data_IF_060857209405
#
_entry.id   IF_060857209405
#
_cell.length_a   1.000
_cell.length_b   1.000
_cell.length_c   1.000
_cell.angle_alpha   90.00
_cell.angle_beta   90.00
_cell.angle_gamma   90.00
#
_symmetry.space_group_name_H-M   'P 1'
#
loop_
_entity.id
_entity.type
_entity.pdbx_description
1 polymer ?
#
# COMPACT_ATOMS: atom_id res chain seq x y z
N UNK A 1 -7.58 -24.78 -13.30
CA UNK A 1 -6.85 -23.79 -12.30
C UNK A 1 -7.50 -22.60 -12.38
N UNK A 2 -8.17 -22.44 -11.85
CA UNK A 2 -9.12 -21.12 -11.57
C UNK A 2 -9.95 -20.79 -10.35
N UNK A 3 -9.38 -22.11 -9.16
CA UNK A 3 -10.89 -21.92 -8.04
C UNK A 3 -9.88 -21.14 -6.59
N UNK A 4 -9.07 -20.33 -6.62
CA UNK A 4 -8.29 -19.79 -5.53
C UNK A 4 -8.40 -18.26 -5.44
N UNK A 5 -8.56 -17.67 -5.89
CA UNK A 5 -8.95 -15.99 -5.96
C UNK A 5 -9.77 -15.62 -5.25
N UNK A 6 -11.16 -16.43 -5.57
CA UNK A 6 -12.33 -16.42 -5.00
C UNK A 6 -12.19 -16.29 -2.91
N UNK A 7 -11.86 -17.77 -2.90
CA UNK A 7 -12.06 -18.30 -1.47
C UNK A 7 -10.40 -17.28 -0.62
N UNK A 8 -9.54 -16.91 -1.26
CA UNK A 8 -8.14 -15.82 -0.66
C UNK A 8 -8.96 -14.47 0.12
N UNK A 9 -9.65 -13.94 -0.42
CA UNK A 9 -10.16 -12.25 -0.49
C UNK A 9 -11.30 -12.75 0.83
N UNK A 10 -12.18 -13.96 0.78
CA UNK A 10 -13.29 -14.18 1.70
C UNK A 10 -12.57 -14.05 3.55
N UNK A 11 -11.29 -14.03 3.26
CA UNK A 11 -11.23 -14.51 5.00
C UNK A 11 -10.85 -13.15 5.68
N UNK A 12 -10.28 -11.71 4.83
CA UNK A 12 -9.88 -10.80 5.39
C UNK A 12 -10.69 -9.39 6.02
N UNK A 13 -12.37 -9.86 6.12
CA UNK A 13 -13.15 -8.40 6.20
C UNK A 13 -13.85 -8.95 7.54
N UNK A 14 -13.46 -9.70 8.28
CA UNK A 14 -14.00 -9.64 9.91
C UNK A 14 -13.24 -9.20 10.74
N UNK A 15 -12.18 -8.71 10.65
CA UNK A 15 -11.73 -7.47 11.45
C UNK A 15 -11.23 -6.31 10.61
N UNK A 16 -11.76 -5.56 11.33
CA UNK A 16 -11.48 -4.37 11.20
C UNK A 16 -12.85 -3.31 12.07
N UNK A 17 -11.94 -2.43 13.77
CA UNK A 17 -12.80 -1.47 14.12
C UNK A 17 -13.06 -0.37 13.48
N UNK A 18 -14.37 -0.60 12.60
CA UNK A 18 -15.07 0.60 11.89
C UNK A 18 -14.76 2.13 12.43
N UNK A 19 -15.23 2.29 13.39
CA UNK A 19 -15.45 3.33 13.93
C UNK A 19 -13.71 4.18 14.24
N UNK A 20 -13.04 3.56 14.80
CA UNK A 20 -11.51 4.12 14.95
C UNK A 20 -11.24 4.44 13.34
N UNK A 21 -11.05 4.12 12.40
CA UNK A 21 -10.84 3.90 10.82
C UNK A 21 -11.60 5.40 10.12
N UNK A 22 -12.59 5.66 10.75
CA UNK A 22 -13.51 6.84 10.46
C UNK A 22 -13.00 8.05 10.94
N UNK A 23 -12.72 7.85 12.33
CA UNK A 23 -12.19 9.41 13.36
C UNK A 23 -10.67 9.54 12.27
N UNK A 24 -9.85 9.25 12.04
CA UNK A 24 -9.02 8.87 11.81
C UNK A 24 -8.84 9.54 10.05
N UNK A 25 -10.15 9.00 9.54
CA UNK A 25 -10.41 9.89 7.56
C UNK A 25 -10.57 11.22 8.07
N UNK A 26 -11.39 11.09 9.10
CA UNK A 26 -11.87 12.49 8.91
C UNK A 26 -11.17 13.66 9.47
N UNK A 27 -10.40 13.32 9.69
CA UNK A 27 -9.42 14.50 11.28
C UNK A 27 -8.31 14.55 9.84
N UNK A 28 -7.64 13.53 8.92
CA UNK A 28 -6.76 13.97 8.01
C UNK A 28 -7.20 14.85 6.73
N UNK A 29 -8.46 14.46 6.69
CA UNK A 29 -9.31 15.32 5.48
C UNK A 29 -9.24 16.99 5.66
N UNK A 30 -9.73 17.06 7.27
CA UNK A 30 -9.82 18.23 8.26
C UNK A 30 -8.59 18.99 7.92
N UNK A 31 -7.45 18.38 8.30
CA UNK A 31 -5.87 18.86 8.50
C UNK A 31 -5.46 19.01 7.09
N UNK A 32 -5.97 18.48 6.24
CA UNK A 32 -5.52 19.02 4.87
C UNK A 32 -6.10 20.23 4.26
N UNK A 33 -8.11 20.50 4.75
CA UNK A 33 -8.49 21.55 4.40
C UNK A 33 -7.91 22.97 5.10
N UNK A 34 -7.43 22.37 6.44
CA UNK A 34 -7.17 23.61 7.32
C UNK A 34 -5.71 23.97 6.48
N UNK A 35 -4.82 23.32 6.30
CA UNK A 35 -3.56 23.27 5.95
C UNK A 35 -3.89 24.24 3.98
N UNK A 36 -4.51 24.08 3.31
CA UNK A 36 -4.91 24.28 1.91
C UNK A 36 -5.66 26.11 2.40
N UNK A 37 -6.46 26.27 3.49
CA UNK A 37 -6.84 27.73 3.84
C UNK A 37 -5.54 28.69 4.56
N UNK A 38 -4.77 28.22 5.16
CA UNK A 38 -4.06 28.71 5.87
C UNK A 38 -2.54 28.93 5.00
N UNK A 39 -2.54 28.03 4.31
CA UNK A 39 -0.96 28.40 2.94
C UNK A 39 -1.65 28.54 1.82
N UNK A 40 -2.86 28.82 1.60
CA UNK A 40 -3.21 28.92 0.38
C UNK A 40 -2.62 28.34 -1.18
N UNK A 41 -2.47 27.03 -0.64
CA UNK A 41 -1.61 25.81 -1.80
C UNK A 41 -2.82 25.05 -1.94
N UNK A 42 -3.94 25.52 -2.64
CA UNK A 42 -5.19 24.71 -3.56
C UNK A 42 -4.72 24.33 -4.92
N UNK A 43 -3.64 24.77 -5.44
CA UNK A 43 -2.96 24.46 -6.73
C UNK A 43 -1.92 22.95 -6.64
N UNK A 44 -1.40 22.54 -5.39
CA UNK A 44 -0.95 21.51 -5.29
C UNK A 44 -1.62 20.76 -4.75
N UNK A 45 -2.91 20.98 -4.33
CA UNK A 45 -3.93 19.74 -4.15
C UNK A 45 -4.67 19.71 -5.10
N UNK A 46 -5.32 20.17 -5.87
CA UNK A 46 -5.55 20.10 -7.56
C UNK A 46 -4.71 19.03 -8.24
N UNK A 47 -3.63 19.09 -8.29
CA UNK A 47 -2.47 18.38 -8.96
C UNK A 47 -2.73 16.78 -8.54
N UNK A 48 -2.77 16.86 -7.32
CA UNK A 48 -2.84 15.59 -6.76
C UNK A 48 -3.98 14.70 -6.54
N UNK A 49 -5.05 15.19 -6.01
CA UNK A 49 -6.17 15.36 -5.27
C UNK A 49 -7.20 15.43 -5.93
N UNK A 50 -8.48 14.88 -6.41
CA UNK A 50 -9.62 14.78 -6.66
C UNK A 50 -10.64 15.16 -5.39
N UNK A 51 -12.33 15.64 -5.69
CA UNK A 51 -13.27 15.44 -4.56
C UNK A 51 -13.75 14.55 -4.22
N UNK A 52 -13.78 13.43 -5.28
CA UNK A 52 -13.97 12.10 -4.87
C UNK A 52 -12.35 11.62 -3.91
N UNK A 53 -11.50 11.82 -3.77
CA UNK A 53 -11.09 11.29 -2.64
C UNK A 53 -11.21 11.94 -1.55
N UNK A 54 -11.90 12.15 -1.01
CA UNK A 54 -12.77 12.93 0.51
C UNK A 54 -13.75 12.07 0.73
N UNK A 55 -13.80 10.97 1.74
CA UNK A 55 -14.72 10.35 2.39
C UNK A 55 -16.07 11.25 2.78
N UNK A 56 -15.42 12.27 3.46
CA UNK A 56 -16.81 12.93 4.15
C UNK A 56 -17.58 14.22 3.23
N UNK A 57 -18.59 13.65 3.13
CA UNK A 57 -19.11 14.74 2.09
C UNK A 57 -19.19 16.07 2.77
N UNK A 58 -19.41 16.51 4.10
CA UNK A 58 -19.24 17.81 4.10
C UNK A 58 -17.28 18.30 3.76
N UNK A 59 -16.60 17.57 3.96
CA UNK A 59 -15.03 17.72 3.70
C UNK A 59 -15.35 17.79 2.11
N UNK A 60 -15.85 16.74 1.76
CA UNK A 60 -15.73 17.01 0.25
C UNK A 60 -16.32 18.23 -0.53
N UNK A 61 -17.99 19.22 -0.11
CA UNK A 61 -17.91 19.69 -0.60
C UNK A 61 -17.40 21.22 -0.59
N UNK A 62 -16.26 21.79 0.88
CA UNK A 62 -15.55 22.63 1.26
C UNK A 62 -14.03 22.11 0.13
N UNK A 63 -14.07 21.19 -0.19
CA UNK A 63 -12.41 20.99 -1.48
C UNK A 63 -13.20 21.62 -2.66
N UNK A 64 -14.66 21.80 -2.96
CA UNK A 64 -15.19 22.09 -4.53
C UNK A 64 -15.12 23.35 -4.10
N UNK A 65 -15.92 23.76 -3.28
CA UNK A 65 -15.80 25.13 -3.05
C UNK A 65 -14.53 26.00 -3.35
N UNK A 66 -13.42 25.65 -2.06
CA UNK A 66 -12.13 26.29 -2.71
C UNK A 66 -11.65 25.84 -3.66
N UNK A 67 -11.72 24.66 -4.51
CA UNK A 67 -11.11 25.04 -6.05
C UNK A 67 -11.82 25.65 -7.03
N UNK A 68 -13.33 25.79 -6.85
CA UNK A 68 -14.01 26.69 -7.86
C UNK A 68 -13.75 28.26 -7.09
N UNK A 69 -13.63 28.50 -5.94
CA UNK A 69 -12.87 29.73 -5.80
C UNK A 69 -12.02 30.37 -5.79
N UNK A 70 -10.77 29.65 -6.11
CA UNK A 70 -9.57 29.74 -6.43
C UNK A 70 -9.32 29.86 -8.17
N UNK A 71 -10.57 29.52 -8.80
CA UNK A 71 -10.44 29.88 -10.32
C UNK A 71 -10.57 31.53 -10.31
N UNK A 72 -11.56 32.04 -9.67
CA UNK A 72 -12.20 33.56 -10.40
C UNK A 72 -11.13 34.17 -8.73
N UNK A 73 -10.86 34.26 -7.44
CA UNK A 73 -10.56 35.15 -6.46
C UNK A 73 -8.76 34.64 -7.07
N UNK A 74 -7.92 35.41 -6.33
CA UNK A 74 -6.73 36.00 -6.23
C UNK A 74 -6.40 34.70 -4.29
N UNK A 75 -7.32 34.72 -3.63
CA UNK A 75 -6.98 34.45 -2.06
C UNK A 75 -8.05 33.63 -1.80
N UNK A 76 -8.42 32.48 -1.23
CA UNK A 76 -8.89 31.45 -0.74
C UNK A 76 -9.39 32.37 1.16
N UNK A 77 -10.50 32.96 0.90
CA UNK A 77 -11.22 33.61 2.69
C UNK A 77 -12.58 32.98 2.97
N UNK A 78 -12.43 32.71 3.89
CA UNK A 78 -13.60 31.99 4.63
C UNK A 78 -14.53 32.78 4.72
N UNK A 79 -14.97 33.89 4.27
CA UNK A 79 -16.30 34.87 3.90
C UNK A 79 -16.56 34.57 3.08
N UNK A 80 -16.02 34.20 1.21
CA UNK A 80 -16.63 33.66 0.36
C UNK A 80 -16.63 32.33 0.35
N UNK A 81 -16.09 31.72 1.18
CA UNK A 81 -16.61 30.19 1.08
C UNK A 81 -17.89 30.03 1.87
N UNK A 82 -18.02 30.78 3.08
CA UNK A 82 -19.24 30.72 3.75
C UNK A 82 -20.04 30.82 2.90
N UNK A 83 -20.24 32.31 2.66
CA UNK A 83 -21.30 32.69 1.70
C UNK A 83 -21.57 31.55 0.20
N UNK A 84 -20.45 30.92 -0.40
CA UNK A 84 -20.49 29.63 -1.59
C UNK A 84 -21.35 28.44 -0.96
N UNK A 85 -20.92 27.75 0.51
CA UNK A 85 -21.58 26.60 1.19
C UNK A 85 -22.86 26.50 1.47
N UNK A 86 -23.20 27.92 1.99
CA UNK A 86 -24.24 28.17 3.16
C UNK A 86 -23.57 27.93 4.66
N UNK A 87 -24.86 28.60 5.51
CA UNK A 87 -24.40 28.71 7.16
C UNK A 87 -24.49 27.85 7.78
N UNK A 88 -24.83 26.50 7.02
CA UNK A 88 -24.83 25.12 7.61
C UNK A 88 -23.56 24.48 7.77
N UNK A 89 -22.27 25.20 6.77
CA UNK A 89 -20.52 24.92 7.31
C UNK A 89 -20.23 25.72 7.70
N UNK A 90 -20.52 26.67 8.06
CA UNK A 90 -19.99 28.16 9.31
C UNK A 90 -19.07 27.38 10.19
N UNK A 91 -19.78 26.84 11.13
CA UNK A 91 -19.33 26.36 12.57
C UNK A 91 -17.73 25.26 12.08
N UNK A 92 -17.87 24.26 11.08
CA UNK A 92 -16.75 23.22 10.47
C UNK A 92 -15.66 24.07 9.81
N UNK A 93 -16.04 25.35 8.98
CA UNK A 93 -15.28 26.38 8.69
C UNK A 93 -14.32 26.84 9.23
N UNK A 94 -14.92 27.36 10.34
CA UNK A 94 -14.19 27.88 11.80
C UNK A 94 -13.24 26.82 12.26
N UNK A 95 -13.59 25.53 12.45
CA UNK A 95 -12.80 24.49 13.00
C UNK A 95 -11.65 24.03 12.19
N UNK A 96 -11.95 24.24 11.16
CA UNK A 96 -11.01 23.94 9.99
C UNK A 96 -9.70 25.13 10.14
N UNK A 97 -10.29 26.76 10.26
CA UNK A 97 -9.26 27.85 10.56
C UNK A 97 -8.53 27.58 11.92
N UNK A 98 -9.42 26.97 13.43
CA UNK A 98 -8.68 26.34 14.38
C UNK A 98 -7.47 25.33 14.77
N UNK A 99 -7.61 24.84 13.43
CA UNK A 99 -6.55 23.48 13.30
C UNK A 99 -5.03 23.82 13.19
N UNK A 100 -5.14 24.75 12.78
CA UNK A 100 -3.48 25.28 12.07
C UNK A 100 -2.81 24.17 11.54
N UNK A 101 -3.67 23.72 9.86
CA UNK A 101 -2.56 22.68 9.65
C UNK A 101 -1.63 23.56 8.77
N UNK A 102 -0.07 23.14 8.99
CA UNK A 102 0.92 23.41 8.60
C UNK A 102 1.56 22.70 7.33
N UNK A 103 1.13 21.13 7.18
CA UNK A 103 1.72 20.16 6.54
C UNK A 103 1.00 19.46 5.15
N UNK A 104 0.79 20.63 4.57
CA UNK A 104 -0.15 20.12 3.15
C UNK A 104 -0.08 18.62 2.74
N UNK A 105 1.52 18.16 2.47
CA UNK A 105 2.01 17.51 1.99
C UNK A 105 1.63 16.00 2.97
N UNK A 106 1.93 15.88 3.98
CA UNK A 106 1.63 14.43 4.70
C UNK A 106 0.31 14.34 4.53
N UNK A 107 -0.69 15.51 4.88
CA UNK A 107 -2.09 15.02 4.67
C UNK A 107 -2.36 15.25 3.04
N UNK A 108 -2.10 15.89 1.97
CA UNK A 108 -2.68 15.01 0.91
C UNK A 108 -2.06 13.84 0.61
N UNK A 109 -0.98 13.06 1.09
CA UNK A 109 -0.79 12.10 0.53
C UNK A 109 -1.47 11.34 1.52
N UNK A 110 -1.93 11.56 3.03
CA UNK A 110 -2.77 10.45 3.42
C UNK A 110 -4.45 10.39 3.18
N UNK A 111 -4.86 11.36 2.81
CA UNK A 111 -5.98 11.29 2.35
C UNK A 111 -6.15 10.53 0.52
N UNK A 112 -4.96 11.08 -0.11
CA UNK A 112 -4.83 9.71 -1.33
C UNK A 112 -4.75 8.53 -0.95
N UNK A 113 -4.07 8.25 -0.01
CA UNK A 113 -4.06 6.71 0.23
C UNK A 113 -5.37 6.22 0.85
N UNK A 114 -5.82 7.05 2.05
CA UNK A 114 -6.85 6.37 2.08
C UNK A 114 -8.16 6.06 1.01
N UNK A 115 -8.51 7.06 0.02
CA UNK A 115 -8.82 7.13 -1.40
C UNK A 115 -8.43 5.79 -2.12
N UNK A 116 -7.60 5.50 -2.28
CA UNK A 116 -7.34 4.13 -2.76
C UNK A 116 -6.95 3.08 -2.31
N UNK A 117 -7.59 2.82 -0.82
CA UNK A 117 -7.39 2.01 0.04
C UNK A 117 -9.43 1.40 -0.12
N UNK A 118 -10.03 2.64 0.04
CA UNK A 118 -11.60 2.37 -0.49
C UNK A 118 -11.63 1.92 -1.99
N UNK A 119 -11.24 2.43 -2.48
CA UNK A 119 -11.16 2.57 -4.28
C UNK A 119 -10.81 0.71 -4.39
N UNK A 120 -9.78 -0.06 -3.61
CA UNK A 120 -9.39 -0.92 -3.72
C UNK A 120 -10.49 -2.13 -3.08
N UNK A 121 -11.00 -1.78 -1.98
CA UNK A 121 -12.34 -2.42 -0.71
C UNK A 121 -13.31 -2.28 -2.01
N UNK A 122 -13.73 -1.19 -2.68
CA UNK A 122 -14.86 -1.72 -3.24
C UNK A 122 -14.51 -2.46 -4.38
N UNK A 123 -13.56 -2.37 -5.33
CA UNK A 123 -13.02 -3.13 -6.47
C UNK A 123 -13.21 -4.52 -6.04
N UNK A 124 -12.70 -5.58 -4.91
CA UNK A 124 -12.85 -6.12 -3.94
C UNK A 124 -14.58 -7.03 -3.68
N UNK A 125 -15.54 -5.65 -3.25
CA UNK A 125 -16.69 -6.24 -3.08
C UNK A 125 -17.33 -6.59 -4.25
N UNK A 126 -17.18 -5.34 -5.31
CA UNK A 126 -17.88 -5.23 -6.45
C UNK A 126 -17.43 -7.04 -7.37
N UNK A 127 -16.23 -7.61 -6.89
CA UNK A 127 -15.72 -8.47 -7.56
C UNK A 127 -16.23 -10.05 -6.63
N UNK A 128 -16.54 -9.87 -5.76
CA UNK A 128 -17.05 -10.82 -4.71
C UNK A 128 -18.94 -11.18 -4.66
N UNK A 129 -19.57 -9.74 -5.36
CA UNK A 129 -20.62 -9.80 -5.69
C UNK A 129 -21.16 -9.90 -6.83
N UNK A 130 -20.08 -10.97 -8.02
CA UNK A 130 -19.83 -10.79 -9.29
C UNK A 130 -20.18 -9.77 -10.52
N UNK A 131 -20.36 -8.29 -9.97
CA UNK A 131 -20.33 -7.39 -10.62
C UNK A 131 -19.12 -7.31 -11.41
N UNK A 132 -17.95 -7.40 -11.20
CA UNK A 132 -16.83 -6.99 -12.11
C UNK A 132 -15.90 -8.70 -12.65
N UNK A 133 -15.51 -8.95 -13.47
CA UNK A 133 -15.01 -10.32 -13.49
C UNK A 133 -13.35 -10.10 -13.36
N UNK A 134 -12.37 -11.23 -13.45
CA UNK A 134 -11.18 -10.87 -12.93
C UNK A 134 -10.11 -9.92 -13.69
N UNK A 135 -10.47 -10.26 -15.14
CA UNK A 135 -9.92 -9.11 -15.74
C UNK A 135 -9.88 -7.70 -15.39
N UNK A 136 -11.35 -7.47 -15.26
CA UNK A 136 -11.64 -5.98 -14.56
C UNK A 136 -10.54 -5.33 -13.04
N UNK A 137 -10.89 -6.41 -12.06
CA UNK A 137 -10.38 -6.53 -11.04
C UNK A 137 -8.87 -5.92 -11.17
N UNK A 138 -8.20 -6.89 -12.22
CA UNK A 138 -6.38 -6.74 -12.01
C UNK A 138 -6.14 -5.53 -12.45
N UNK A 139 -7.33 -4.96 -14.08
CA UNK A 139 -6.84 -3.69 -14.69
C UNK A 139 -7.55 -2.59 -13.24
N UNK A 140 -7.98 -2.47 -12.42
CA UNK A 140 -8.51 -1.61 -12.00
C UNK A 140 -7.59 -1.69 -10.88
N UNK A 141 -6.87 -2.90 -10.45
CA UNK A 141 -6.01 -2.65 -9.01
C UNK A 141 -4.48 -2.39 -9.72
N UNK A 142 -4.26 -2.59 -11.24
CA UNK A 142 -2.94 -2.44 -11.65
C UNK A 142 -3.09 -0.86 -11.43
N UNK A 143 -4.65 -0.27 -12.46
CA UNK A 143 -4.33 1.64 -12.26
C UNK A 143 -4.66 1.80 -10.99
N UNK A 144 -5.50 1.52 -9.66
CA UNK A 144 -4.67 2.48 -8.06
C UNK A 144 -3.63 1.95 -7.92
N UNK A 145 -2.20 0.69 -8.68
CA UNK A 145 -1.28 0.98 -8.02
C UNK A 145 0.11 2.43 -8.63
N UNK A 146 -0.88 2.15 -9.98
CA UNK A 146 0.02 3.50 -10.67
C UNK A 146 -0.78 4.86 -10.06
N UNK A 147 -1.58 4.96 -9.61
CA UNK A 147 -2.02 6.44 -9.21
C UNK A 147 -1.53 6.69 -7.37
N UNK A 148 -1.15 5.85 -6.87
CA UNK A 148 -0.30 5.97 -5.31
C UNK A 148 0.90 7.39 -5.44
N UNK A 149 1.37 7.07 -6.48
CA UNK A 149 2.59 7.62 -7.14
C UNK A 149 2.49 9.25 -7.52
N UNK A 150 1.96 10.36 -6.19
CA UNK A 150 1.75 11.65 -6.95
C UNK A 150 3.01 11.61 -7.19
N UNK A 151 2.52 12.90 -8.44
CA UNK A 151 3.57 13.55 -9.65
C UNK A 151 3.78 13.03 -11.11
N UNK A 152 4.30 13.78 -11.99
CA UNK A 152 4.08 13.26 -13.32
C UNK A 152 5.38 11.97 -13.05
N UNK A 153 5.77 11.37 -14.31
CA UNK A 153 6.91 10.59 -14.55
C UNK A 153 7.99 11.77 -14.55
N UNK A 154 8.67 11.65 -13.15
CA UNK A 154 9.76 12.39 -12.83
C UNK A 154 10.67 11.23 -12.63
N UNK A 155 11.57 11.13 -14.16
CA UNK A 155 12.83 10.46 -13.64
C UNK A 155 13.28 11.28 -12.50
N UNK A 156 13.58 10.36 -11.59
CA UNK A 156 14.50 10.74 -10.37
C UNK A 156 15.65 10.70 -10.83
N UNK A 157 16.24 11.71 -10.45
CA UNK A 157 17.49 12.58 -10.48
C UNK A 157 18.20 11.12 -10.11
N UNK A 158 19.15 11.19 -11.32
CA UNK A 158 19.93 10.10 -10.91
C UNK A 158 20.95 10.34 -9.73
N UNK A 159 21.04 11.34 -8.99
CA UNK A 159 21.63 11.36 -7.65
C UNK A 159 20.63 10.86 -6.46
N UNK A 160 19.33 10.70 -6.71
CA UNK A 160 18.07 10.29 -5.69
C UNK A 160 18.39 8.19 -6.18
N UNK A 161 18.75 7.97 -7.15
CA UNK A 161 18.67 7.00 -7.27
C UNK A 161 19.93 6.31 -6.47
N UNK A 162 20.71 7.21 -6.00
CA UNK A 162 22.01 6.71 -5.18
C UNK A 162 21.28 6.61 -3.57
N UNK A 163 20.26 5.97 -3.56
CA UNK A 163 19.69 5.29 -2.10
C UNK A 163 19.68 4.39 -1.98
N UNK A 164 20.43 3.19 -1.33
CA UNK A 164 21.24 1.79 -1.55
C UNK A 164 21.05 0.92 -2.47
N UNK A 165 22.50 0.94 -2.96
CA UNK A 165 22.55 -0.11 -3.17
C UNK A 165 22.51 -0.93 -2.76
N UNK A 166 21.63 -2.25 -2.45
CA UNK A 166 21.90 -3.54 -2.29
C UNK A 166 22.37 -3.74 -2.97
N UNK A 167 23.51 -4.70 -3.44
CA UNK A 167 24.26 -5.11 -4.11
C UNK A 167 23.31 -6.26 -4.49
N UNK A 168 22.80 -6.88 -5.86
CA UNK A 168 22.11 -7.73 -6.24
C UNK A 168 22.72 -9.16 -5.71
N UNK A 169 21.90 -9.91 -5.02
CA UNK A 169 22.55 -11.45 -4.39
C UNK A 169 22.91 -12.20 -5.88
N UNK A 170 24.17 -12.62 -5.61
CA UNK A 170 24.25 -13.62 -6.86
C UNK A 170 24.22 -14.63 -6.02
N UNK A 171 23.05 -15.47 -7.14
CA UNK A 171 22.59 -16.85 -6.58
C UNK A 171 23.27 -17.56 -8.01
N UNK A 172 24.15 -18.39 -7.71
CA UNK A 172 24.72 -19.41 -8.51
C UNK A 172 24.81 -18.49 -10.07
N UNK A 173 25.10 -17.36 -10.37
CA UNK A 173 25.40 -16.25 -11.62
C UNK A 173 24.11 -15.80 -11.51
N UNK A 174 23.19 -16.10 -11.29
CA UNK A 174 21.48 -14.87 -11.34
C UNK A 174 21.44 -14.07 -10.09
N UNK A 175 21.76 -12.70 -10.52
CA UNK A 175 20.96 -11.62 -9.82
C UNK A 175 19.84 -11.77 -8.91
N UNK A 176 19.56 -11.96 -7.94
CA UNK A 176 18.47 -11.68 -7.64
C UNK A 176 18.28 -10.12 -6.63
N UNK A 177 17.76 -9.11 -7.45
CA UNK A 177 17.48 -7.82 -6.61
C UNK A 177 16.21 -7.59 -5.74
N UNK A 178 16.62 -6.70 -4.86
CA UNK A 178 15.75 -6.31 -3.99
C UNK A 178 14.54 -6.32 -4.58
N UNK A 179 13.08 -6.58 -3.89
CA UNK A 179 11.97 -5.93 -4.75
C UNK A 179 11.39 -6.89 -6.42
N UNK A 180 12.47 -7.92 -6.64
CA UNK A 180 11.96 -9.08 -7.56
C UNK A 180 11.32 -10.22 -7.51
N UNK A 181 10.63 -10.91 -8.25
CA UNK A 181 10.05 -12.13 -8.33
C UNK A 181 10.61 -12.80 -9.08
N UNK A 182 10.73 -14.04 -8.65
CA UNK A 182 11.77 -14.69 -9.04
C UNK A 182 10.92 -16.25 -9.00
N UNK A 183 10.51 -17.13 -10.41
CA UNK A 183 9.64 -18.21 -10.92
C UNK A 183 10.88 -19.10 -11.15
N UNK A 184 11.20 -20.06 -10.08
CA UNK A 184 11.88 -21.60 -10.58
C UNK A 184 10.79 -22.60 -10.98
N UNK A 185 10.73 -23.25 -11.98
CA UNK A 185 9.85 -24.20 -12.84
C UNK A 185 10.58 -24.83 -13.41
N UNK A 186 9.84 -26.04 -13.04
CA UNK A 186 10.52 -27.76 -13.68
C UNK A 186 9.24 -28.93 -13.10
N UNK A 187 10.29 -29.95 -13.74
CA UNK A 187 8.96 -31.01 -13.84
C UNK A 187 8.86 -31.65 -12.26
N UNK A 188 7.90 -32.70 -12.19
CA UNK A 188 8.02 -33.21 -10.62
C UNK A 188 9.31 -34.10 -10.67
N UNK A 189 10.00 -34.10 -9.22
CA UNK A 189 11.21 -35.03 -8.96
C UNK A 189 12.13 -34.47 -9.55
N UNK A 190 12.57 -33.16 -10.04
CA UNK A 190 13.78 -32.37 -10.81
C UNK A 190 14.56 -31.89 -9.35
N UNK A 191 13.79 -31.70 -8.02
CA UNK A 191 14.99 -31.39 -6.90
C UNK A 191 14.27 -29.51 -6.73
N UNK A 192 13.42 -29.33 -7.42
CA UNK A 192 12.90 -27.61 -7.15
C UNK A 192 13.23 -27.29 -5.58
N UNK A 193 12.48 -27.98 -4.68
CA UNK A 193 12.78 -27.98 -3.41
C UNK A 193 13.57 -27.43 -2.63
N UNK A 194 15.21 -28.81 -3.27
CA UNK A 194 15.86 -28.86 -2.94
C UNK A 194 16.81 -27.70 -3.08
N UNK A 195 16.65 -27.64 -4.63
CA UNK A 195 17.30 -26.24 -4.40
C UNK A 195 16.62 -24.69 -4.17
N UNK A 196 15.78 -24.72 -3.78
CA UNK A 196 15.06 -23.26 -3.42
C UNK A 196 15.68 -23.49 -1.80
N UNK A 197 15.99 -24.48 -1.46
CA UNK A 197 16.73 -24.81 -0.18
C UNK A 197 18.35 -24.26 0.20
N UNK A 198 19.08 -24.60 -1.02
CA UNK A 198 20.02 -24.25 -1.07
C UNK A 198 20.42 -22.77 -1.43
N UNK A 199 19.68 -22.34 -2.14
CA UNK A 199 19.45 -20.65 -2.77
C UNK A 199 19.54 -19.99 -1.19
N UNK A 200 18.58 -20.63 -0.44
CA UNK A 200 17.72 -19.84 0.46
C UNK A 200 19.31 -20.12 1.46
N UNK A 201 19.86 -20.67 1.55
CA UNK A 201 21.26 -21.02 2.52
C UNK A 201 22.38 -20.12 2.08
N UNK A 202 22.84 -20.03 0.80
CA UNK A 202 23.78 -19.15 0.27
C UNK A 202 23.21 -18.00 0.73
N UNK A 203 21.97 -17.72 0.44
CA UNK A 203 21.72 -16.06 0.60
C UNK A 203 21.76 -15.53 1.97
N UNK A 204 21.48 -16.31 3.20
CA UNK A 204 21.36 -16.53 4.24
C UNK A 204 22.76 -16.26 5.06
N UNK A 205 23.72 -16.88 4.06
CA UNK A 205 25.02 -16.89 4.40
C UNK A 205 25.99 -15.72 4.18
N UNK A 206 25.60 -14.85 3.23
CA UNK A 206 26.27 -13.97 2.54
C UNK A 206 26.56 -12.37 3.60
N UNK A 207 24.91 -12.48 4.26
CA UNK A 207 25.19 -11.32 5.56
C UNK A 207 24.36 -11.93 6.85
N UNK A 208 25.32 -11.44 7.80
CA UNK A 208 24.26 -11.84 8.87
C UNK A 208 22.82 -11.68 9.22
N UNK A 209 22.65 -10.04 8.59
CA UNK A 209 21.38 -10.10 8.61
C UNK A 209 20.46 -10.51 7.50
N UNK A 210 20.29 -11.40 7.00
CA UNK A 210 19.87 -12.23 5.72
C UNK A 210 18.70 -13.10 6.22
N UNK A 211 17.98 -12.77 6.41
CA UNK A 211 16.36 -13.29 7.34
C UNK A 211 16.25 -14.37 6.17
N UNK A 212 15.55 -15.54 6.17
CA UNK A 212 14.77 -16.25 5.22
C UNK A 212 14.00 -17.07 5.49
N UNK A 213 12.39 -16.99 5.34
CA UNK A 213 11.44 -17.70 5.40
C UNK A 213 10.92 -18.73 4.25
N UNK A 214 11.35 -19.97 4.48
CA UNK A 214 10.88 -21.16 3.67
C UNK A 214 9.53 -21.56 3.63
N UNK A 215 8.61 -21.21 2.75
CA UNK A 215 7.07 -21.50 2.64
C UNK A 215 6.92 -22.84 1.76
N UNK A 216 6.41 -23.87 2.91
CA UNK A 216 6.06 -24.87 1.85
C UNK A 216 4.87 -25.52 2.53
N UNK A 217 4.22 -25.88 0.78
CA UNK A 217 2.46 -25.58 0.80
C UNK A 217 2.44 -27.54 0.65
N UNK A 218 2.98 -28.02 0.27
CA UNK A 218 3.10 -29.49 -0.02
C UNK A 218 4.48 -30.24 1.18
N UNK A 219 3.99 -31.31 0.85
CA UNK A 219 4.81 -32.40 2.22
C UNK A 219 4.57 -31.95 4.02
N UNK A 220 5.36 -33.18 4.42
CA UNK A 220 5.08 -32.85 6.33
C UNK A 220 6.29 -32.35 6.73
N UNK A 221 6.43 -31.67 8.03
CA UNK A 221 7.68 -31.38 8.69
C UNK A 221 8.81 -31.98 8.88
N UNK A 222 8.41 -33.54 8.90
CA UNK A 222 9.33 -34.19 9.10
C UNK A 222 10.14 -34.74 7.74
N UNK A 223 9.27 -34.55 6.58
CA UNK A 223 9.71 -35.07 5.21
C UNK A 223 10.90 -33.56 4.82
N UNK A 224 10.60 -32.21 5.33
CA UNK A 224 11.34 -31.21 4.85
C UNK A 224 12.59 -31.08 6.10
N UNK A 225 12.36 -31.41 7.13
CA UNK A 225 13.89 -31.49 7.97
C UNK A 225 14.46 -32.15 7.52
N UNK A 226 14.18 -33.40 7.10
CA UNK A 226 14.96 -34.53 6.17
C UNK A 226 15.68 -34.03 5.44
N UNK A 227 14.70 -33.25 4.40
CA UNK A 227 15.80 -32.58 3.08
C UNK A 227 16.60 -31.70 3.50
N UNK A 228 16.39 -30.91 4.69
CA UNK A 228 17.36 -30.07 4.63
C UNK A 228 18.44 -30.49 5.57
N UNK A 229 18.58 -31.22 6.16
CA UNK A 229 19.76 -32.23 7.04
C UNK A 229 20.69 -32.91 6.25
N UNK A 230 19.60 -33.95 4.74
CA UNK A 230 20.41 -34.15 4.10
C UNK A 230 21.31 -33.34 3.19
N UNK A 231 20.88 -31.64 3.25
CA UNK A 231 21.91 -31.01 2.57
C UNK A 231 22.31 -30.10 3.02
N UNK A 232 23.03 -30.58 4.73
CA UNK A 232 23.63 -30.04 5.37
C UNK A 232 22.97 -27.90 5.82
N UNK A 233 21.67 -27.77 5.52
CA UNK A 233 21.19 -26.53 5.82
C UNK A 233 21.00 -26.63 6.91
N UNK A 234 21.95 -25.40 7.93
CA UNK A 234 21.11 -25.58 9.26
C UNK A 234 21.68 -24.15 9.78
N UNK A 235 21.72 -23.14 8.80
CA UNK A 235 21.89 -21.54 9.09
C UNK A 235 20.54 -21.50 9.89
N UNK A 236 20.86 -20.39 10.85
CA UNK A 236 20.12 -20.15 12.24
C UNK A 236 19.17 -18.79 11.90
N UNK A 237 19.58 -18.40 10.15
CA UNK A 237 18.62 -17.26 9.76
C UNK A 237 17.97 -17.86 9.08
N UNK A 238 17.74 -19.33 8.48
CA UNK A 238 16.65 -19.81 7.73
C UNK A 238 15.39 -20.39 8.74
N UNK A 239 14.18 -19.90 8.76
CA UNK A 239 13.43 -20.08 9.43
C UNK A 239 12.73 -20.86 7.94
N UNK A 240 11.65 -21.94 8.57
CA UNK A 240 10.81 -22.53 7.51
C UNK A 240 9.27 -23.01 8.03
N UNK A 241 8.42 -22.83 7.41
CA UNK A 241 6.88 -23.09 7.37
C UNK A 241 5.99 -24.00 7.01
N UNK A 242 5.56 -25.10 7.34
CA UNK A 242 4.80 -25.61 6.61
C UNK A 242 3.02 -25.12 6.53
N UNK A 243 2.68 -24.95 5.49
CA UNK A 243 1.45 -24.67 5.08
C UNK A 243 1.23 -23.04 5.70
N UNK A 244 2.25 -22.02 5.87
CA UNK A 244 1.75 -20.64 6.71
C UNK A 244 0.92 -20.41 6.41
N UNK A 245 -0.27 -19.46 7.37
CA UNK A 245 -0.58 -18.34 6.88
C UNK A 245 -0.33 -17.53 7.14
N UNK A 246 -0.86 -16.03 6.31
CA UNK A 246 -0.43 -14.96 6.35
C UNK A 246 0.19 -14.57 7.18
N UNK A 247 -0.32 -14.90 8.48
CA UNK A 247 -0.20 -14.18 9.66
C UNK A 247 1.40 -14.58 10.47
N UNK A 248 1.95 -15.39 10.13
CA UNK A 248 2.70 -15.98 10.46
C UNK A 248 3.80 -15.43 9.61
N UNK A 249 3.50 -14.93 8.40
CA UNK A 249 4.24 -14.27 7.43
C UNK A 249 4.90 -12.93 7.61
N UNK A 250 3.79 -12.43 8.14
CA UNK A 250 3.79 -11.17 8.71
C UNK A 250 4.76 -10.76 9.77
N UNK A 251 4.47 -11.55 10.60
CA UNK A 251 5.60 -11.79 12.01
C UNK A 251 6.71 -11.70 11.64
N UNK A 252 7.41 -12.82 11.01
CA UNK A 252 8.51 -13.20 10.28
C UNK A 252 9.04 -11.63 9.81
N UNK A 253 8.31 -10.96 8.92
CA UNK A 253 8.58 -9.64 8.65
C UNK A 253 8.93 -8.46 9.56
N UNK A 254 7.90 -8.18 10.47
CA UNK A 254 7.23 -7.39 11.25
C UNK A 254 8.87 -7.64 12.55
N UNK A 255 9.56 -9.10 12.89
CA UNK A 255 10.06 -9.47 13.71
C UNK A 255 11.74 -9.28 13.53
N UNK A 256 11.97 -8.95 11.87
CA UNK A 256 13.02 -8.97 11.55
C UNK A 256 13.07 -7.78 10.26
#
# INVERSE_FOLDING_TARGET
>A
MYLSLRRCLTIKTNNSNSAFDFQNHTFAEKALLSAILSLQDIRKAQENITADDFYDFKNKSIYVAMTELSGMAEYLNEVDLIATLGSDYQDLIYELLEMNGLQTDIYLDKVKQNSLSRRKISAIEDFRTNKISDKELIDIIGKIAHSGKGGHGEFQPAINLIIENKEPIDVFGIPIEFGSIGVLAGATGTGKTEYMAEIADIFAKQDKNNMVLLCYFEGSDKHIRQRLALKNINNPNILYSIKPDFQKIERFIDDN
#
